data_IF_906580759818
#
_entry.id   IF_906580759818
#
_cell.length_a   1.000
_cell.length_b   1.000
_cell.length_c   1.000
_cell.angle_alpha   90.00
_cell.angle_beta   90.00
_cell.angle_gamma   90.00
#
_symmetry.space_group_name_H-M   'P 1'
#
loop_
_entity.id
_entity.type
_entity.pdbx_description
1 polymer ?
#
# COMPACT_ATOMS: atom_id res chain seq x y z
N UNK A 1 -26.36 1.61 65.52
CA UNK A 1 -27.09 0.69 66.37
C UNK A 1 -28.66 1.61 66.27
N UNK A 2 -29.22 0.51 67.03
CA UNK A 2 -30.82 0.67 67.12
C UNK A 2 -31.11 2.36 68.11
N UNK A 3 -32.61 2.31 67.73
CA UNK A 3 -32.93 3.50 68.83
C UNK A 3 -32.57 3.60 70.30
N UNK A 4 -32.58 2.04 70.89
CA UNK A 4 -32.28 1.47 72.17
C UNK A 4 -30.54 1.12 72.36
N UNK A 5 -30.14 1.86 71.05
CA UNK A 5 -28.42 1.90 71.50
C UNK A 5 -28.11 0.09 70.97
N UNK A 6 -28.44 -0.62 70.76
CA UNK A 6 -27.66 -1.97 70.11
C UNK A 6 -27.04 -1.54 69.03
N UNK A 7 -26.19 -2.14 69.27
CA UNK A 7 -24.83 -1.95 67.78
C UNK A 7 -25.76 -2.90 66.69
N UNK A 8 -25.61 -2.78 65.78
CA UNK A 8 -26.10 -3.86 64.37
C UNK A 8 -25.14 -4.34 63.82
N UNK A 9 -25.12 -5.47 63.05
CA UNK A 9 -24.02 -6.32 62.77
C UNK A 9 -23.61 -5.61 61.37
N UNK A 10 -22.09 -5.80 61.61
CA UNK A 10 -21.27 -5.22 60.15
C UNK A 10 -21.84 -6.09 59.01
N UNK A 11 -21.52 -5.31 57.71
CA UNK A 11 -22.29 -6.05 56.27
C UNK A 11 -20.90 -5.43 55.47
N UNK A 12 -20.74 -6.54 54.47
CA UNK A 12 -19.55 -6.30 53.38
C UNK A 12 -20.32 -6.20 52.40
N UNK A 13 -20.56 -5.63 51.64
CA UNK A 13 -21.04 -6.12 49.71
C UNK A 13 -19.80 -7.52 49.46
N UNK A 14 -20.69 -8.09 48.38
CA UNK A 14 -20.33 -9.12 48.14
C UNK A 14 -18.86 -8.47 46.89
N UNK A 15 -17.63 -9.35 46.76
CA UNK A 15 -16.76 -9.22 45.95
C UNK A 15 -16.98 -8.69 44.26
N UNK A 16 -16.29 -7.80 43.72
CA UNK A 16 -16.28 -7.15 42.35
C UNK A 16 -15.57 -6.96 41.98
N UNK A 17 -15.53 -6.94 40.42
CA UNK A 17 -14.23 -6.89 39.44
C UNK A 17 -14.03 -5.51 39.30
N UNK A 18 -13.37 -4.55 39.10
CA UNK A 18 -12.77 -3.29 38.15
C UNK A 18 -11.51 -3.81 37.22
N UNK A 19 -12.40 -3.42 35.99
CA UNK A 19 -11.58 -3.33 34.86
C UNK A 19 -12.05 -1.87 34.37
N UNK A 20 -11.29 -0.93 33.86
CA UNK A 20 -11.12 0.12 33.59
C UNK A 20 -9.85 0.56 32.57
N UNK A 21 -8.91 -0.61 32.30
CA UNK A 21 -7.92 -0.08 31.37
C UNK A 21 -8.29 -0.55 29.57
N UNK A 22 -8.27 0.73 29.08
CA UNK A 22 -8.64 0.43 27.65
C UNK A 22 -7.70 -0.41 27.25
N UNK A 23 -7.57 -1.20 26.08
CA UNK A 23 -6.75 -1.83 25.36
C UNK A 23 -5.70 -0.83 24.31
N UNK A 24 -4.85 -1.46 24.22
CA UNK A 24 -3.65 -0.57 23.10
C UNK A 24 -3.21 -0.93 22.30
N UNK A 25 -2.81 -0.67 21.17
CA UNK A 25 -2.23 -0.92 19.88
C UNK A 25 -0.71 -1.25 20.24
N UNK A 26 -0.17 -2.74 20.11
CA UNK A 26 0.91 -3.25 20.40
C UNK A 26 2.04 -3.09 19.09
N UNK A 27 1.18 -3.70 18.00
CA UNK A 27 1.67 -3.58 16.08
C UNK A 27 0.55 -2.91 15.47
N UNK A 28 1.03 -2.19 13.99
CA UNK A 28 0.05 -2.03 12.72
C UNK A 28 0.60 -1.83 12.18
N UNK A 29 1.22 -2.91 11.31
CA UNK A 29 1.58 -3.41 10.00
C UNK A 29 1.64 -3.84 8.72
N UNK A 30 2.32 -3.26 7.95
CA UNK A 30 2.32 -4.36 6.40
C UNK A 30 3.42 -5.02 6.70
N UNK A 31 3.37 -6.18 5.55
CA UNK A 31 4.53 -6.89 5.46
C UNK A 31 5.12 -6.51 4.19
N UNK A 32 4.77 -5.73 3.32
CA UNK A 32 5.81 -5.10 2.35
C UNK A 32 4.91 -3.09 2.61
N UNK A 33 6.05 -2.71 2.16
CA UNK A 33 5.84 -1.18 1.88
C UNK A 33 5.95 -0.39 0.41
N UNK A 34 6.78 -1.43 -0.05
CA UNK A 34 6.87 -0.74 -2.01
C UNK A 34 6.24 -1.48 -2.72
N UNK A 35 4.86 -1.54 -2.58
CA UNK A 35 3.80 -1.93 -3.54
C UNK A 35 3.39 -2.02 -4.72
N UNK A 36 3.76 -2.67 -6.01
CA UNK A 36 3.60 -2.52 -7.32
C UNK A 36 2.34 -3.10 -7.98
N UNK A 37 2.58 -3.19 -9.44
CA UNK A 37 0.77 -3.78 -9.83
C UNK A 37 0.88 -5.42 -9.67
N UNK A 38 0.09 -6.04 -9.01
CA UNK A 38 0.03 -7.14 -8.74
C UNK A 38 0.68 -7.55 -7.25
N UNK A 39 1.48 -6.88 -6.74
CA UNK A 39 1.64 -7.15 -5.03
C UNK A 39 0.05 -7.20 -4.56
N UNK A 40 0.58 -8.08 -3.30
CA UNK A 40 -0.41 -7.90 -1.59
C UNK A 40 0.73 -7.96 -0.48
N UNK A 41 0.06 -6.88 0.23
CA UNK A 41 0.96 -7.42 1.87
C UNK A 41 -0.26 -8.02 2.74
N UNK A 42 0.18 -8.56 3.90
CA UNK A 42 -0.15 -8.93 4.86
C UNK A 42 -0.51 -7.81 5.99
N UNK A 43 -1.27 -7.04 5.90
CA UNK A 43 -1.54 -6.49 7.33
C UNK A 43 -2.05 -7.25 8.50
N UNK A 44 -0.65 -6.57 9.51
CA UNK A 44 -1.11 -7.24 11.19
C UNK A 44 -1.53 -6.32 11.59
N UNK A 45 -2.19 -6.15 13.05
CA UNK A 45 -2.87 -5.73 13.42
C UNK A 45 -3.01 -6.41 14.86
N UNK A 46 -2.16 -5.81 16.37
CA UNK A 46 -1.78 -6.88 17.75
C UNK A 46 -2.49 -5.67 18.59
N UNK A 47 -3.43 -6.17 19.22
CA UNK A 47 -3.57 -5.54 20.63
C UNK A 47 -3.05 -5.50 22.28
N UNK A 48 -3.29 -5.49 22.52
CA UNK A 48 -2.69 -5.73 24.71
C UNK A 48 -3.19 -6.62 24.96
N UNK A 49 -4.58 -7.09 24.70
CA UNK A 49 -5.91 -7.80 24.92
C UNK A 49 -7.00 -7.96 23.66
N UNK A 50 -7.51 -9.12 24.01
CA UNK A 50 -8.67 -9.59 23.46
C UNK A 50 -9.87 -8.38 23.12
N UNK A 51 -9.97 -7.52 21.97
CA UNK A 51 -10.77 -6.66 21.74
C UNK A 51 -12.75 -7.23 21.33
N UNK A 52 -13.29 -6.71 21.44
CA UNK A 52 -14.73 -6.78 20.77
C UNK A 52 -14.97 -5.73 19.88
N UNK A 53 -16.20 -5.92 18.94
CA UNK A 53 -16.92 -4.90 18.25
C UNK A 53 -15.82 -4.31 17.17
N UNK A 54 -14.31 -5.02 16.86
CA UNK A 54 -13.51 -4.71 16.04
C UNK A 54 -14.17 -5.23 14.58
N UNK A 55 -13.91 -4.65 13.68
CA UNK A 55 -14.29 -4.89 12.36
C UNK A 55 -13.10 -4.35 11.01
N UNK A 56 -12.83 -4.74 10.74
CA UNK A 56 -11.65 -3.89 9.23
C UNK A 56 -12.30 -3.18 8.74
N UNK A 57 -13.40 -3.20 8.19
CA UNK A 57 -14.10 -3.00 7.20
C UNK A 57 -14.94 -1.69 7.64
N UNK A 58 -15.47 -1.90 9.02
CA UNK A 58 -15.79 -0.25 9.94
C UNK A 58 -14.58 0.42 10.55
N UNK A 59 -13.94 -0.11 10.59
CA UNK A 59 -12.77 0.31 11.97
C UNK A 59 -11.15 0.82 11.12
N UNK A 60 -11.15 0.49 9.76
CA UNK A 60 -9.60 0.71 9.19
C UNK A 60 -10.04 1.08 7.66
N UNK A 61 -9.53 2.47 7.95
CA UNK A 61 -9.51 3.33 5.92
C UNK A 61 -7.91 2.62 5.73
N UNK A 62 -8.00 2.47 4.15
CA UNK A 62 -7.35 2.08 3.63
C UNK A 62 -7.01 3.27 2.52
N UNK A 63 -5.92 3.72 2.08
CA UNK A 63 -5.10 4.63 1.34
C UNK A 63 -4.75 3.68 -0.06
N UNK A 64 -5.39 4.31 -1.05
CA UNK A 64 -4.49 3.57 -2.60
C UNK A 64 -4.93 1.93 -2.49
N UNK A 65 -6.21 1.84 -1.20
CA UNK A 65 -5.77 -0.12 -1.65
C UNK A 65 -7.36 -0.18 -0.90
N UNK A 66 -7.40 -1.79 -1.11
CA UNK A 66 -8.18 -2.67 -0.75
C UNK A 66 -8.16 -3.82 0.81
N UNK A 67 -8.35 -3.31 1.79
CA UNK A 67 -8.09 -4.49 3.18
C UNK A 67 -8.89 -5.36 2.94
N UNK A 68 -8.56 -6.64 2.36
CA UNK A 68 -9.80 -7.92 2.66
C UNK A 68 -10.30 -8.06 4.21
N UNK A 69 -11.50 -8.52 4.69
CA UNK A 69 -11.76 -8.60 6.29
C UNK A 69 -10.39 -9.39 7.30
N UNK A 70 -10.56 -8.82 7.99
CA UNK A 70 -9.47 -9.12 8.76
C UNK A 70 -10.05 -10.73 9.54
N UNK A 71 -9.51 -11.56 10.24
CA UNK A 71 -9.77 -12.89 11.11
C UNK A 71 -8.48 -12.69 12.12
N UNK A 72 -9.08 -13.34 13.08
CA UNK A 72 -8.52 -13.45 14.40
C UNK A 72 -8.92 -14.52 15.45
N UNK A 73 -7.85 -15.64 15.98
CA UNK A 73 -8.43 -17.00 16.69
C UNK A 73 -8.45 -16.49 17.91
N UNK A 74 -7.92 -15.54 18.55
CA UNK A 74 -7.37 -15.35 19.74
C UNK A 74 -8.52 -13.41 20.37
N UNK A 75 -8.95 -13.02 19.21
CA UNK A 75 -9.29 -11.67 19.51
C UNK A 75 -8.28 -10.37 20.02
N UNK A 76 -6.74 -11.33 19.23
CA UNK A 76 -5.76 -10.09 19.85
C UNK A 76 -4.59 -9.76 19.24
N UNK A 77 -4.69 -10.90 18.14
CA UNK A 77 -3.50 -10.88 16.79
C UNK A 77 -5.02 -11.13 15.33
N UNK A 78 -4.88 -9.97 14.36
CA UNK A 78 -5.60 -9.82 13.13
C UNK A 78 -4.51 -9.75 12.22
N UNK A 79 -5.21 -10.68 11.46
CA UNK A 79 -4.68 -10.89 10.45
C UNK A 79 -5.64 -10.48 8.84
N UNK A 80 -5.12 -10.05 7.57
CA UNK A 80 -5.57 -9.54 6.36
C UNK A 80 -4.74 -9.33 5.35
N UNK A 81 -5.26 -9.40 4.10
CA UNK A 81 -4.53 -9.16 2.96
C UNK A 81 -5.10 -7.90 2.69
N UNK A 82 -4.01 -7.18 2.40
CA UNK A 82 -4.13 -5.84 1.57
C UNK A 82 -3.68 -5.76 -0.12
N UNK A 83 -4.54 -5.22 -0.74
CA UNK A 83 -4.03 -5.31 -2.22
C UNK A 83 -3.96 -4.10 -2.93
N UNK A 84 -3.17 -3.23 -3.65
CA UNK A 84 -2.98 -1.78 -3.98
C UNK A 84 -4.08 -2.07 -4.91
N UNK A 85 -4.57 -0.34 -5.33
CA UNK A 85 -5.45 -0.20 -6.36
C UNK A 85 -4.68 -0.23 -7.70
N UNK A 86 -4.92 -0.45 -8.61
CA UNK A 86 -4.33 -0.15 -10.01
C UNK A 86 -4.44 1.15 -10.88
N UNK A 87 -3.46 1.56 -11.81
CA UNK A 87 -2.75 2.29 -12.19
C UNK A 87 -2.98 4.06 -11.13
N UNK A 88 -1.97 3.36 -10.16
CA UNK A 88 -1.74 4.63 -8.88
C UNK A 88 -0.58 4.65 -8.81
N UNK A 89 0.15 5.83 -8.56
CA UNK A 89 1.25 6.56 -7.81
C UNK A 89 1.28 7.11 -7.23
N UNK A 90 1.62 7.04 -5.65
CA UNK A 90 1.10 7.74 -4.26
C UNK A 90 2.28 7.12 -3.77
N UNK A 91 3.29 7.74 -3.18
CA UNK A 91 4.47 7.59 -2.44
C UNK A 91 4.13 7.65 -0.35
N UNK A 92 3.28 7.60 -0.71
CA UNK A 92 2.22 8.73 0.47
C UNK A 92 0.98 8.21 1.39
N UNK A 93 1.41 6.63 2.09
CA UNK A 93 -0.37 6.20 2.18
C UNK A 93 -0.13 5.68 3.33
N UNK A 94 -0.78 5.17 4.28
CA UNK A 94 -1.33 4.61 5.42
C UNK A 94 -2.69 4.23 5.69
N UNK A 95 -2.52 3.00 7.02
CA UNK A 95 -3.77 2.61 7.06
C UNK A 95 -4.09 3.32 8.42
N UNK A 96 -5.32 3.38 8.38
CA UNK A 96 -5.48 4.27 9.47
C UNK A 96 -6.82 3.64 10.47
N UNK A 97 -6.52 3.63 11.65
CA UNK A 97 -7.73 2.83 12.95
C UNK A 97 -8.09 3.56 13.33
N UNK A 98 -9.51 3.42 13.37
CA UNK A 98 -10.30 4.35 14.74
C UNK A 98 -10.79 3.81 16.09
N UNK A 99 -11.49 4.14 16.51
CA UNK A 99 -11.83 3.94 18.12
C UNK A 99 -12.67 3.18 18.40
N UNK A 100 -13.76 2.86 17.59
CA UNK A 100 -14.61 2.28 17.79
C UNK A 100 -15.18 0.76 18.15
N UNK A 101 -13.86 0.33 18.61
CA UNK A 101 -13.48 -1.51 19.34
C UNK A 101 -13.62 -0.94 20.30
N UNK A 102 -13.54 -1.80 21.58
CA UNK A 102 -13.19 -1.94 23.02
C UNK A 102 -12.91 -3.65 23.32
N UNK A 103 -12.31 -3.09 24.71
CA UNK A 103 -12.14 -4.42 25.36
C UNK A 103 -13.27 -5.14 25.86
N UNK A 104 -13.54 -6.73 26.70
CA UNK A 104 -14.05 -7.19 27.00
C UNK A 104 -15.40 -6.40 28.47
N UNK A 105 -14.69 -5.61 28.71
CA UNK A 105 -15.21 -4.54 29.70
C UNK A 105 -15.94 -3.03 29.20
N UNK A 106 -15.85 -3.22 27.78
CA UNK A 106 -16.67 -1.59 27.47
C UNK A 106 -15.81 -0.57 27.35
N UNK A 107 -14.22 -0.76 27.85
CA UNK A 107 -13.16 0.31 27.79
C UNK A 107 -12.89 0.64 26.38
N UNK A 108 -12.61 1.66 25.53
CA UNK A 108 -12.48 2.16 23.90
C UNK A 108 -11.06 2.25 23.49
N UNK A 109 -11.25 1.57 22.86
CA UNK A 109 -9.22 1.47 22.00
C UNK A 109 -8.66 2.71 21.50
N UNK A 110 -7.62 3.00 21.32
CA UNK A 110 -7.06 4.05 21.18
C UNK A 110 -7.10 3.99 19.20
N UNK A 111 -7.07 5.18 18.57
CA UNK A 111 -6.58 5.19 17.10
C UNK A 111 -5.30 4.72 17.07
N UNK A 112 -5.11 4.43 15.87
CA UNK A 112 -3.39 4.23 14.91
C UNK A 112 -3.47 4.44 13.82
N UNK A 113 -1.84 4.30 13.43
CA UNK A 113 -2.01 4.39 11.80
C UNK A 113 -0.57 3.91 11.68
N UNK A 114 -0.56 2.86 10.56
CA UNK A 114 0.85 2.56 10.12
C UNK A 114 1.94 3.33 9.52
N UNK A 115 3.11 2.76 9.91
CA UNK A 115 4.08 3.26 8.88
C UNK A 115 3.34 3.65 7.30
N UNK A 116 4.14 4.57 6.87
CA UNK A 116 4.26 5.19 5.01
C UNK A 116 4.49 3.64 4.46
N UNK A 117 3.40 3.38 3.67
CA UNK A 117 3.27 2.93 2.30
C UNK A 117 3.54 3.70 0.53
N UNK A 118 4.55 3.02 0.01
CA UNK A 118 4.03 3.56 -1.74
C UNK A 118 3.14 2.28 -2.21
N UNK A 119 2.53 2.89 -3.01
CA UNK A 119 1.69 2.56 -4.10
C UNK A 119 2.04 3.03 -5.59
N UNK A 120 2.77 2.56 -6.53
CA UNK A 120 3.31 1.98 -7.58
C UNK A 120 2.44 0.97 -8.39
N UNK A 121 1.83 1.58 -9.05
CA UNK A 121 0.80 0.02 -10.28
C UNK A 121 0.29 1.03 -11.42
N UNK A 122 0.86 1.86 -11.41
CA UNK A 122 1.19 2.94 -13.16
C UNK A 122 2.26 2.44 -13.71
N UNK A 123 1.66 1.59 -15.27
CA UNK A 123 2.44 1.07 -16.01
C UNK A 123 3.23 2.38 -16.93
N UNK A 124 4.40 2.69 -17.06
CA UNK A 124 4.60 3.33 -17.90
C UNK A 124 3.93 3.81 -19.34
N UNK A 125 4.07 4.59 -19.99
CA UNK A 125 3.49 4.84 -20.88
C UNK A 125 4.76 5.76 -21.95
N UNK A 126 4.30 5.78 -23.77
CA UNK A 126 5.40 6.40 -24.28
C UNK A 126 4.73 7.80 -24.76
N UNK A 127 5.38 8.56 -24.05
CA UNK A 127 4.73 9.95 -24.29
C UNK A 127 5.27 11.02 -25.89
N UNK A 128 6.70 10.14 -26.47
CA UNK A 128 7.26 10.27 -27.51
C UNK A 128 8.17 9.17 -28.61
N UNK A 129 7.29 9.21 -29.73
CA UNK A 129 8.47 8.60 -30.29
C UNK A 129 8.45 8.98 -32.12
N UNK A 130 9.40 9.23 -32.36
CA UNK A 130 9.79 10.29 -33.76
C UNK A 130 11.20 9.92 -34.18
N UNK A 131 10.95 10.24 -35.74
CA UNK A 131 12.09 9.89 -36.35
C UNK A 131 12.70 12.20 -36.45
N UNK A 132 13.91 12.11 -36.38
CA UNK A 132 14.45 13.57 -37.09
C UNK A 132 14.53 13.47 -38.47
N UNK A 133 14.25 13.06 -39.39
CA UNK A 133 13.79 12.96 -40.52
C UNK A 133 12.91 11.86 -41.03
N UNK A 134 11.92 12.19 -41.90
CA UNK A 134 11.07 11.39 -42.44
C UNK A 134 10.76 11.49 -43.83
N UNK A 135 12.00 11.83 -44.57
CA UNK A 135 11.80 12.03 -46.27
C UNK A 135 13.19 11.48 -46.70
N UNK A 136 13.59 9.92 -46.36
CA UNK A 136 15.31 9.03 -46.50
C UNK A 136 15.23 8.91 -47.57
N UNK A 137 16.16 9.33 -47.85
CA UNK A 137 16.88 8.25 -49.32
C UNK A 137 18.52 7.41 -49.05
N UNK A 138 18.97 6.73 -49.95
CA UNK A 138 20.08 6.01 -49.45
C UNK A 138 21.36 6.59 -49.07
N UNK A 139 21.84 6.12 -48.34
CA UNK A 139 23.06 7.16 -47.61
C UNK A 139 22.44 8.45 -46.79
N UNK A 140 20.92 8.27 -46.45
CA UNK A 140 21.00 9.58 -44.83
C UNK A 140 20.31 8.27 -43.79
N UNK A 141 20.35 9.05 -42.72
CA UNK A 141 20.38 8.43 -41.60
C UNK A 141 19.67 9.48 -40.97
N UNK A 142 18.44 9.14 -39.86
CA UNK A 142 17.50 9.88 -39.28
C UNK A 142 18.03 8.97 -37.42
N UNK A 143 17.72 10.26 -36.83
CA UNK A 143 17.86 10.08 -34.64
C UNK A 143 16.29 9.40 -34.73
N UNK A 144 16.25 8.14 -34.11
CA UNK A 144 14.94 7.82 -33.48
C UNK A 144 15.29 8.63 -32.23
N UNK A 145 14.02 9.07 -31.65
CA UNK A 145 13.71 9.32 -30.01
C UNK A 145 12.50 8.82 -29.72
N UNK A 146 12.82 8.03 -28.44
CA UNK A 146 11.45 7.51 -27.82
C UNK A 146 11.72 7.85 -26.26
N UNK A 147 11.40 8.39 -25.64
CA UNK A 147 10.36 9.31 -24.67
C UNK A 147 8.99 8.39 -23.61
N UNK A 148 9.68 7.75 -22.23
CA UNK A 148 8.91 6.98 -21.69
C UNK A 148 8.19 8.13 -20.85
N UNK A 149 6.81 7.99 -20.29
CA UNK A 149 6.62 9.01 -18.84
C UNK A 149 7.41 8.70 -17.86
N UNK A 150 8.15 7.54 -17.66
CA UNK A 150 8.95 6.90 -16.64
C UNK A 150 10.21 6.35 -16.67
N UNK A 151 11.12 6.03 -16.04
CA UNK A 151 12.30 5.07 -16.01
C UNK A 151 11.61 4.11 -16.47
N UNK A 152 12.19 2.99 -17.80
CA UNK A 152 11.77 1.61 -17.90
C UNK A 152 13.18 0.68 -17.61
N UNK A 153 13.21 -0.41 -16.89
CA UNK A 153 13.80 -0.97 -16.48
C UNK A 153 14.40 -1.90 -17.67
N UNK A 154 13.59 -2.56 -18.14
CA UNK A 154 13.77 -3.94 -19.47
C UNK A 154 13.89 -3.36 -20.51
N UNK A 155 13.85 -2.20 -21.42
CA UNK A 155 13.83 -1.81 -22.57
C UNK A 155 14.36 -2.23 -23.69
N UNK A 156 14.63 -2.79 -24.68
CA UNK A 156 15.76 -2.90 -25.72
C UNK A 156 15.04 -3.08 -27.02
N UNK A 157 15.55 -1.73 -27.80
CA UNK A 157 15.08 -1.28 -29.08
C UNK A 157 15.23 -2.65 -30.15
N UNK A 158 16.33 -3.36 -30.02
CA UNK A 158 16.39 -4.59 -31.01
C UNK A 158 15.11 -5.62 -30.63
N UNK A 159 14.77 -5.61 -29.23
CA UNK A 159 13.85 -6.43 -29.17
C UNK A 159 11.95 -5.89 -29.29
N UNK A 160 12.13 -4.72 -28.67
CA UNK A 160 10.69 -3.83 -28.89
C UNK A 160 10.33 -3.17 -29.86
N UNK A 161 11.54 -2.90 -30.52
CA UNK A 161 11.15 -1.98 -31.98
C UNK A 161 11.17 -2.50 -33.11
N UNK A 162 10.46 -2.75 -33.86
CA UNK A 162 10.66 -2.76 -35.74
C UNK A 162 10.90 -1.41 -36.36
N UNK A 163 11.66 -2.05 -37.29
CA UNK A 163 12.21 -0.92 -37.84
C UNK A 163 12.58 -1.35 -39.68
N UNK A 164 10.92 -1.20 -40.36
CA UNK A 164 10.51 -1.25 -41.63
C UNK A 164 11.51 -0.66 -42.58
N UNK A 165 12.14 -1.42 -43.63
CA UNK A 165 12.86 -0.98 -44.88
C UNK A 165 14.17 -0.22 -44.21
N UNK A 166 14.83 -0.43 -42.36
CA UNK A 166 16.29 -0.05 -42.67
C UNK A 166 16.33 -0.87 -41.14
N UNK A 167 17.53 -0.38 -40.54
CA UNK A 167 17.84 -0.91 -39.46
C UNK A 167 18.22 -0.05 -38.46
N UNK A 168 17.81 -0.07 -37.59
CA UNK A 168 18.13 0.90 -36.18
C UNK A 168 18.99 0.62 -35.55
N UNK A 169 19.80 0.90 -34.63
CA UNK A 169 20.84 0.99 -34.17
C UNK A 169 20.77 0.77 -32.76
N UNK A 170 20.91 -0.06 -31.89
CA UNK A 170 21.09 -0.18 -30.07
C UNK A 170 20.79 1.29 -29.95
N UNK A 171 20.01 1.33 -29.38
CA UNK A 171 19.26 2.71 -28.82
C UNK A 171 20.01 3.34 -27.85
N UNK A 172 20.54 4.18 -26.90
CA UNK A 172 20.63 4.28 -25.76
C UNK A 172 20.40 5.17 -25.18
N UNK A 173 20.64 5.35 -23.12
CA UNK A 173 19.50 5.89 -22.68
C UNK A 173 20.88 6.71 -21.47
N UNK A 174 20.72 8.01 -20.71
CA UNK A 174 21.07 7.75 -19.57
C UNK A 174 20.57 8.16 -18.13
N UNK A 175 18.85 7.92 -18.37
CA UNK A 175 18.01 7.90 -17.52
C UNK A 175 17.22 7.07 -17.10
N UNK A 176 17.21 5.90 -18.92
CA UNK A 176 15.94 5.07 -18.59
C UNK A 176 14.88 5.92 -19.05
N UNK A 177 14.38 6.85 -19.26
CA UNK A 177 13.09 7.44 -19.89
C UNK A 177 13.60 8.10 -21.11
N UNK A 178 14.46 8.70 -21.47
CA UNK A 178 14.62 9.09 -22.86
C UNK A 178 15.76 8.13 -24.10
N UNK A 179 15.70 8.01 -24.48
CA UNK A 179 16.32 6.76 -25.48
C UNK A 179 16.48 7.42 -27.00
N UNK A 180 17.78 7.27 -27.29
CA UNK A 180 18.04 7.66 -28.81
C UNK A 180 18.93 6.53 -29.65
N UNK A 181 18.56 6.43 -30.77
CA UNK A 181 19.17 5.68 -31.87
C UNK A 181 19.31 5.78 -33.00
N UNK A 182 20.39 5.56 -33.98
CA UNK A 182 20.57 6.07 -35.01
C UNK A 182 19.30 4.72 -35.98
N UNK A 183 18.80 5.47 -37.41
CA UNK A 183 18.06 4.66 -38.37
C UNK A 183 18.42 4.69 -39.71
N UNK A 184 18.80 3.65 -40.17
CA UNK A 184 19.65 4.14 -41.40
C UNK A 184 18.42 3.17 -42.33
N UNK A 185 18.30 3.65 -43.70
CA UNK A 185 17.06 3.12 -44.40
C UNK A 185 18.17 1.85 -45.49
N UNK A 186 17.39 1.04 -46.26
CA UNK A 186 17.98 0.34 -46.91
C UNK A 186 18.15 0.82 -48.05
N UNK A 187 19.18 0.63 -48.84
CA UNK A 187 19.67 1.49 -50.48
C UNK A 187 18.40 0.57 -51.22
#
# INVERSE_FOLDING_TARGET
>A
TDTAGNAGPAATTANYAVETLAPSVDNFTLSDTALKAGDTATVTLRFSEAVVSFSSAADITADNGTLAAMSSADNITWTGTFTPTTNTEDASNTLSLATSYTDTAGNAGPAATTANYAVETLAPSVDNFTLSDTALKAGDNATVTLVFSEAVASFSSSADITADNGTLAVMTSTDNITWAGTFTPTA
#
